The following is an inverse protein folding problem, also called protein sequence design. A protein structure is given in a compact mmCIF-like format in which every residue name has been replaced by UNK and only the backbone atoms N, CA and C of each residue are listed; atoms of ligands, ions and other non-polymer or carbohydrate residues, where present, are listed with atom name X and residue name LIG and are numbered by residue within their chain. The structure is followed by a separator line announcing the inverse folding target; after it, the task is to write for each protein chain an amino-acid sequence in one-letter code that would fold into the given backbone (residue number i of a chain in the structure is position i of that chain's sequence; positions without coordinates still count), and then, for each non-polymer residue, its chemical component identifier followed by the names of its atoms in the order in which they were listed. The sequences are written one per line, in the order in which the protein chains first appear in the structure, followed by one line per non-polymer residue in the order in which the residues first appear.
data_IF_146529041865
#
_entry.id   IF_146529041865
#
_cell.length_a   1.000
_cell.length_b   1.000
_cell.length_c   1.000
_cell.angle_alpha   90.00
_cell.angle_beta   90.00
_cell.angle_gamma   90.00
#
_symmetry.space_group_name_H-M   'P 1'
#
loop_
_entity.id
_entity.type
_entity.pdbx_description
1 polymer ?
#
# COMPACT_ATOMS: atom_id res chain seq x y z
N UNK A 1 -2.45 -12.36 15.24
CA UNK A 1 -3.26 -11.80 14.56
C UNK A 1 -3.20 -10.36 14.44
N UNK A 2 -3.08 -10.09 13.10
CA UNK A 2 -2.52 -8.73 12.77
C UNK A 2 -3.95 -7.58 12.50
N UNK A 3 -3.45 -6.21 13.32
CA UNK A 3 -4.52 -5.48 13.13
C UNK A 3 -4.31 -4.55 12.19
N UNK A 4 -5.58 -4.25 11.69
CA UNK A 4 -5.15 -3.38 10.19
C UNK A 4 -5.86 -2.20 10.75
N UNK A 5 -5.48 -0.66 9.96
CA UNK A 5 -6.21 0.06 10.22
C UNK A 5 -6.64 0.62 8.60
N UNK A 6 -7.81 1.08 8.04
CA UNK A 6 -8.15 1.74 6.85
C UNK A 6 -8.64 3.23 6.86
N UNK A 7 -7.87 3.97 6.57
CA UNK A 7 -7.98 5.63 6.95
C UNK A 7 -8.72 6.02 5.01
N UNK A 8 -9.45 6.48 5.28
CA UNK A 8 -10.41 6.61 4.00
C UNK A 8 -11.20 5.51 3.96
N UNK A 9 -11.74 5.04 4.90
CA UNK A 9 -12.69 3.80 4.88
C UNK A 9 -13.75 4.24 4.15
N UNK A 10 -14.22 5.21 3.71
CA UNK A 10 -16.03 5.62 3.24
C UNK A 10 -15.67 6.07 1.90
N UNK A 11 -14.54 5.90 1.21
CA UNK A 11 -14.25 6.00 -0.17
C UNK A 11 -14.42 4.52 -0.71
N UNK A 12 -14.77 4.55 -1.98
CA UNK A 12 -14.51 3.70 -3.01
C UNK A 12 -13.70 2.63 -2.88
N UNK A 13 -12.39 2.94 -2.92
CA UNK A 13 -10.93 1.81 -2.57
C UNK A 13 -11.40 1.43 -1.33
N UNK A 14 -11.63 2.74 -0.12
CA UNK A 14 -11.57 1.89 1.28
C UNK A 14 -12.69 1.00 1.72
N UNK A 15 -13.72 1.06 1.02
CA UNK A 15 -15.23 0.35 1.37
C UNK A 15 -14.59 -1.43 0.40
N UNK A 16 -14.06 -1.33 -0.58
CA UNK A 16 -14.01 -2.34 -1.29
C UNK A 16 -12.68 -3.16 -0.16
N UNK A 17 -11.52 -2.71 -0.10
CA UNK A 17 -10.77 -3.12 0.68
C UNK A 17 -11.39 -4.25 2.47
N UNK A 18 -11.97 -2.89 3.00
CA UNK A 18 -12.71 -3.14 3.94
C UNK A 18 -13.55 -4.16 3.93
N UNK A 19 -14.65 -4.67 3.05
CA UNK A 19 -15.33 -5.49 2.56
C UNK A 19 -14.39 -6.89 2.55
N UNK A 20 -13.02 -6.80 2.16
CA UNK A 20 -12.85 -7.99 1.73
C UNK A 20 -11.54 -8.57 2.57
N UNK A 21 -11.32 -7.13 3.68
CA UNK A 21 -10.32 -7.69 4.45
C UNK A 21 -11.30 -8.59 5.93
N UNK A 22 -12.45 -8.38 5.98
CA UNK A 22 -13.67 -8.49 7.19
C UNK A 22 -13.82 -9.86 6.93
N UNK A 23 -13.93 -10.38 5.64
CA UNK A 23 -14.23 -11.80 5.37
C UNK A 23 -12.74 -13.02 5.77
N UNK A 24 -11.41 -12.14 6.23
CA UNK A 24 -10.43 -12.96 7.16
C UNK A 24 -10.37 -13.26 8.46
N UNK A 25 -10.10 -14.28 8.73
CA UNK A 25 -10.39 -14.67 10.20
C UNK A 25 -9.29 -14.38 10.84
N UNK A 26 -8.02 -14.12 10.12
CA UNK A 26 -6.70 -14.03 10.16
C UNK A 26 -5.90 -12.48 10.99
N UNK A 27 -7.16 -11.78 10.42
CA UNK A 27 -7.29 -10.06 10.77
C UNK A 27 -7.86 -9.38 11.77
N UNK A 28 -7.82 -8.81 12.52
CA UNK A 28 -8.40 -7.76 13.11
C UNK A 28 -8.47 -6.31 12.61
N UNK A 29 -9.57 -6.09 11.88
CA UNK A 29 -10.16 -4.55 11.06
C UNK A 29 -10.37 -3.53 12.40
N UNK A 30 -9.79 -2.43 12.14
CA UNK A 30 -9.69 -1.12 13.43
C UNK A 30 -10.63 -0.07 12.34
N UNK A 31 -12.20 0.15 13.26
CA UNK A 31 -12.80 1.02 12.83
C UNK A 31 -12.86 2.49 13.24
N UNK A 32 -13.14 3.33 12.66
CA UNK A 32 -13.26 4.71 12.91
C UNK A 32 -15.01 5.21 12.61
N UNK A 33 -15.60 5.56 13.78
CA UNK A 33 -16.67 6.35 13.76
C UNK A 33 -17.12 7.83 12.91
N UNK A 34 -18.00 7.33 12.59
CA UNK A 34 -18.00 8.32 11.00
C UNK A 34 -17.70 10.28 11.48
N UNK A 35 -18.36 10.60 12.72
CA UNK A 35 -18.30 11.94 13.13
C UNK A 35 -16.64 12.24 13.36
N UNK A 36 -15.82 10.88 13.67
CA UNK A 36 -14.40 11.30 14.30
C UNK A 36 -13.74 10.86 13.05
N UNK A 37 -13.81 10.45 11.77
CA UNK A 37 -13.12 10.57 10.77
C UNK A 37 -12.18 11.03 10.25
N UNK A 38 -12.36 13.06 10.59
CA UNK A 38 -11.69 13.55 10.39
C UNK A 38 -11.11 14.46 12.14
N UNK A 39 -10.81 13.45 13.07
CA UNK A 39 -10.38 13.96 13.89
C UNK A 39 -9.06 13.37 14.02
N UNK A 40 -8.11 14.40 14.15
CA UNK A 40 -6.33 13.72 14.42
C UNK A 40 -6.21 12.89 14.81
N UNK A 41 -6.61 13.33 16.84
CA UNK A 41 -6.17 12.69 17.60
C UNK A 41 -7.25 11.00 17.61
N UNK A 42 -8.74 10.91 17.02
CA UNK A 42 -8.90 9.47 17.11
C UNK A 42 -8.11 9.25 15.96
N UNK A 43 -7.60 9.54 14.53
CA UNK A 43 -6.94 8.71 13.73
C UNK A 43 -5.33 8.47 14.43
N UNK A 44 -5.08 8.97 15.03
CA UNK A 44 -3.69 8.93 15.51
C UNK A 44 -3.79 7.73 16.75
N UNK A 45 -4.66 7.32 17.28
CA UNK A 45 -4.87 6.57 18.27
C UNK A 45 -4.96 5.27 17.30
N UNK A 46 -5.55 5.56 16.51
CA UNK A 46 -5.90 3.87 15.46
C UNK A 46 -4.43 3.29 14.80
N UNK A 47 -3.75 4.46 14.54
CA UNK A 47 -2.38 4.21 13.56
C UNK A 47 -1.42 3.77 14.86
N UNK A 48 -1.32 4.43 16.09
CA UNK A 48 -0.65 3.31 17.43
C UNK A 48 -1.46 2.36 17.69
N UNK A 49 -2.76 1.60 17.48
CA UNK A 49 -2.92 0.64 17.57
C UNK A 49 -2.83 -0.73 16.87
N UNK A 50 -2.68 -0.15 15.26
CA UNK A 50 -2.72 -0.62 14.27
C UNK A 50 -0.96 -1.08 13.89
N UNK A 51 -0.94 -2.65 13.53
CA UNK A 51 0.00 -3.43 12.62
C UNK A 51 0.23 -2.61 11.28
N UNK A 52 -0.51 -2.71 10.55
CA UNK A 52 -0.64 -1.85 9.62
C UNK A 52 -1.82 -0.96 9.16
N UNK A 53 -1.34 0.31 8.80
CA UNK A 53 -2.27 1.14 7.98
C UNK A 53 -2.51 1.12 6.38
N UNK A 54 -3.83 1.59 6.16
CA UNK A 54 -3.87 1.54 4.69
C UNK A 54 -4.53 2.41 4.84
N UNK A 55 -3.79 3.71 3.67
CA UNK A 55 -4.12 5.01 3.23
C UNK A 55 -5.18 5.15 2.08
N UNK A 56 -6.42 5.38 2.20
CA UNK A 56 -7.39 5.34 0.82
C UNK A 56 -7.76 7.05 0.62
N UNK A 57 -6.99 7.64 0.53
CA UNK A 57 -7.23 8.67 0.70
C UNK A 57 -6.60 9.59 -0.75
N UNK A 58 -7.24 11.32 -0.98
CA UNK A 58 -6.58 12.05 -2.01
C UNK A 58 -5.01 12.40 -1.38
N UNK A 59 -4.11 12.42 -1.97
CA UNK A 59 -3.03 12.82 -2.34
C UNK A 59 -1.84 13.53 -1.55
N UNK A 60 -2.84 14.94 -0.62
CA UNK A 60 -2.26 15.79 0.28
C UNK A 60 -2.71 15.00 1.52
N UNK A 61 -4.35 14.12 1.87
CA UNK A 61 -4.31 13.89 2.89
C UNK A 61 -3.37 12.38 3.51
N UNK A 62 -3.12 11.88 2.17
CA UNK A 62 -1.93 11.05 2.47
C UNK A 62 -1.39 11.01 2.99
N UNK A 63 -0.61 12.54 2.63
CA UNK A 63 0.71 12.92 3.33
C UNK A 63 0.53 13.29 5.03
N UNK A 64 -0.32 14.17 4.86
CA UNK A 64 -0.64 14.08 6.43
C UNK A 64 -0.92 13.21 7.06
N UNK A 65 -1.76 11.91 6.73
CA UNK A 65 -1.71 10.56 7.17
C UNK A 65 -0.64 10.13 7.79
N UNK A 66 0.71 10.13 6.76
CA UNK A 66 2.06 9.68 7.17
C UNK A 66 2.68 10.40 8.06
N UNK A 67 2.23 11.49 7.93
CA UNK A 67 3.24 12.71 9.21
C UNK A 67 2.47 12.23 10.36
N UNK A 68 0.90 12.02 10.62
CA UNK A 68 0.60 12.22 11.70
C UNK A 68 0.31 9.89 12.40
N UNK A 69 0.57 9.52 11.59
CA UNK A 69 1.06 7.79 12.04
C UNK A 69 2.86 7.98 12.77
N UNK A 70 3.47 8.87 11.95
CA UNK A 70 4.54 8.96 12.54
C UNK A 70 5.52 7.96 12.99
N UNK A 71 5.54 6.86 12.05
CA UNK A 71 6.48 5.80 12.17
C UNK A 71 5.80 4.55 13.01
N UNK A 72 4.37 4.91 13.51
CA UNK A 72 4.23 4.16 14.80
C UNK A 72 3.46 2.49 14.22
N UNK A 73 3.30 2.58 12.70
CA UNK A 73 2.66 1.26 12.16
C UNK A 73 3.44 1.51 10.61
N UNK A 74 2.96 0.22 10.38
CA UNK A 74 3.47 0.05 8.83
C UNK A 74 2.74 0.69 7.61
N UNK A 75 2.90 1.67 6.83
CA UNK A 75 1.70 2.19 5.95
C UNK A 75 2.09 1.48 4.31
N UNK A 76 0.79 1.62 4.07
CA UNK A 76 0.55 1.18 2.31
C UNK A 76 -0.10 2.22 1.77
N UNK A 77 0.46 2.93 0.76
CA UNK A 77 -0.39 4.10 0.18
C UNK A 77 -0.53 3.64 -1.09
N UNK A 78 -2.30 3.84 -1.18
CA UNK A 78 -3.44 3.58 -2.56
C UNK A 78 -3.23 5.15 -3.32
N UNK A 79 -2.68 6.33 -2.83
CA UNK A 79 -2.24 7.66 -3.49
C UNK A 79 -1.64 7.72 -4.28
N UNK A 80 -1.07 8.77 -4.81
CA UNK A 80 -0.07 8.90 -5.84
C UNK A 80 1.47 9.72 -5.63
N UNK A 81 1.22 10.08 -4.15
CA UNK A 81 1.66 10.89 -3.38
C UNK A 81 3.29 10.25 -3.14
N UNK A 82 3.14 8.95 -2.97
CA UNK A 82 4.26 8.11 -2.47
C UNK A 82 5.19 7.56 -3.71
N UNK A 83 4.62 7.02 -4.51
CA UNK A 83 4.72 6.23 -5.63
C UNK A 83 6.17 6.41 -6.38
N UNK A 84 6.81 7.77 -5.76
CA UNK A 84 8.12 7.93 -6.72
C UNK A 84 8.85 8.65 -5.45
N UNK A 85 8.46 8.55 -4.05
CA UNK A 85 9.21 8.98 -2.89
C UNK A 85 10.81 8.05 -2.62
N UNK A 86 11.76 8.52 -2.62
CA UNK A 86 13.17 7.59 -1.98
C UNK A 86 12.49 6.76 -1.09
N UNK A 87 11.89 6.77 0.01
CA UNK A 87 11.62 6.56 1.59
C UNK A 87 10.44 5.75 1.41
N UNK A 88 9.99 5.75 0.18
CA UNK A 88 9.03 4.39 -0.02
C UNK A 88 8.94 3.24 -0.98
N UNK A 89 9.09 1.77 -0.80
CA UNK A 89 9.37 0.91 -1.74
C UNK A 89 7.91 0.94 -2.66
N UNK A 90 8.16 0.58 -3.93
CA UNK A 90 7.11 0.38 -4.49
C UNK A 90 6.62 -1.01 -4.21
N UNK A 91 5.23 -0.94 -4.17
CA UNK A 91 4.48 -2.51 -4.05
C UNK A 91 3.91 -3.31 -5.15
N UNK A 92 5.14 -3.20 -5.83
CA UNK A 92 4.92 -4.25 -7.49
C UNK A 92 6.17 -5.42 -7.38
N UNK A 93 5.84 -6.89 -6.45
CA UNK A 93 6.16 -7.59 -6.35
C UNK A 93 6.91 -8.58 -7.46
N UNK A 94 6.60 -8.11 -8.83
CA UNK A 94 6.87 -8.89 -10.25
C UNK A 94 7.95 -8.21 -10.62
N UNK A 95 7.70 -6.98 -10.21
CA UNK A 95 8.94 -5.82 -11.05
C UNK A 95 10.37 -6.77 -11.07
N UNK A 96 10.96 -7.11 -9.70
CA UNK A 96 12.07 -7.90 -10.24
C UNK A 96 12.34 -8.66 -9.13
N UNK A 97 13.33 -9.89 -8.70
CA UNK A 97 13.76 -10.74 -7.93
C UNK A 97 13.25 -10.20 -6.40
N UNK A 98 14.29 -9.30 -6.37
CA UNK A 98 14.43 -8.87 -4.80
C UNK A 98 13.05 -7.67 -4.34
N UNK A 99 12.33 -7.61 -5.10
CA UNK A 99 10.83 -6.84 -5.26
C UNK A 99 10.54 -7.17 -3.81
N UNK A 100 9.64 -8.68 -3.92
CA UNK A 100 8.84 -9.41 -2.90
C UNK A 100 9.63 -9.30 -1.72
N UNK A 101 10.56 -9.20 -1.43
CA UNK A 101 11.22 -9.22 -0.07
C UNK A 101 11.67 -7.93 0.03
N UNK A 102 11.66 -6.95 -0.60
CA UNK A 102 11.91 -5.27 -0.28
C UNK A 102 10.18 -4.89 -0.02
N UNK A 103 9.37 -5.48 -0.37
CA UNK A 103 8.12 -5.09 -0.04
C UNK A 103 7.45 -5.68 1.34
N UNK A 104 8.19 -6.86 1.50
CA UNK A 104 7.81 -7.73 3.09
C UNK A 104 8.59 -6.90 3.88
N UNK A 105 9.47 -6.25 3.96
CA UNK A 105 10.54 -5.94 4.96
C UNK A 105 10.21 -4.22 5.31
N UNK A 106 9.58 -4.08 4.05
CA UNK A 106 9.24 -2.44 3.88
C UNK A 106 8.22 -1.53 5.08
N UNK A 107 8.97 -0.92 5.69
CA UNK A 107 7.59 0.39 6.75
C UNK A 107 6.51 1.21 6.02
N UNK A 108 7.18 1.55 4.80
CA UNK A 108 6.25 1.99 3.75
C UNK A 108 6.01 1.58 2.66
N UNK A 109 5.48 1.40 1.59
CA UNK A 109 4.70 0.61 0.64
C UNK A 109 4.03 1.48 -0.11
N UNK A 110 4.45 2.07 -1.37
CA UNK A 110 3.41 2.64 -2.29
C UNK A 110 3.09 1.96 -2.91
N UNK A 111 1.32 1.74 -3.20
CA UNK A 111 0.58 0.83 -3.76
C UNK A 111 0.40 1.55 -5.41
N UNK A 112 0.83 0.03 -6.66
CA UNK A 112 0.83 0.42 -8.01
C UNK A 112 -0.42 1.25 -8.58
N UNK A 113 0.15 1.99 -9.37
CA UNK A 113 -0.90 2.66 -10.08
C UNK A 113 -1.08 1.46 -10.86
N UNK A 114 -3.11 1.69 -11.28
CA UNK A 114 -3.82 0.43 -12.58
C UNK A 114 -3.31 0.13 -13.96
N UNK A 115 -2.90 1.90 -14.57
CA UNK A 115 -1.94 1.79 -15.70
C UNK A 115 -0.45 1.43 -15.88
N UNK A 116 0.36 2.13 -14.30
CA UNK A 116 1.28 1.42 -14.42
C UNK A 116 2.00 0.46 -14.82
N UNK A 117 1.18 -0.16 -14.07
CA UNK A 117 1.21 -1.45 -13.48
C UNK A 117 0.63 -2.60 -14.91
N UNK A 118 0.17 -2.31 -15.65
CA UNK A 118 -0.15 -2.92 -17.11
C UNK A 118 0.96 -3.04 -17.78
N UNK A 119 1.18 -1.34 -18.11
CA UNK A 119 2.79 -1.41 -18.54
C UNK A 119 4.06 -1.82 -18.29
N UNK A 120 4.24 -1.85 -17.20
CA UNK A 120 5.56 -2.27 -16.52
C UNK A 120 5.06 -3.70 -16.50
N UNK A 121 4.42 -4.35 -16.36
CA UNK A 121 4.53 -6.34 -16.12
C UNK A 121 4.65 -6.55 -18.05
N UNK A 122 4.19 -5.71 -19.08
CA UNK A 122 4.25 -5.90 -20.34
C UNK A 122 6.07 -5.79 -20.59
N UNK A 123 6.07 -4.51 -20.09
CA UNK A 123 7.50 -4.19 -20.29
C UNK A 123 8.40 -5.48 -19.58
N UNK A 124 8.33 -5.72 -18.41
CA UNK A 124 9.51 -6.63 -17.52
C UNK A 124 8.99 -8.15 -18.30
N UNK A 125 8.23 -8.41 -18.70
CA UNK A 125 7.69 -9.70 -19.38
C UNK A 125 8.58 -9.65 -20.98
N UNK A 126 8.91 -8.54 -21.67
CA UNK A 126 9.50 -8.33 -23.05
C UNK A 126 10.80 -8.27 -23.01
N UNK A 127 11.38 -7.98 -21.77
CA UNK A 127 12.52 -7.75 -21.57
C UNK A 127 13.28 -9.03 -20.75
N UNK A 128 13.00 -9.85 -19.86
CA UNK A 128 13.20 -11.05 -19.46
C UNK A 128 12.97 -12.35 -20.36
N UNK A 129 12.01 -12.17 -21.72
CA UNK A 129 11.68 -13.31 -22.71
C UNK A 129 12.82 -12.81 -23.98
N UNK A 130 13.40 -11.52 -23.79
CA UNK A 130 14.44 -11.00 -25.05
C UNK A 130 15.95 -11.17 -24.37
N UNK A 131 15.92 -11.64 -23.16
CA UNK A 131 17.04 -12.04 -22.65
C UNK A 131 17.33 -13.43 -22.61
N UNK A 132 16.02 -14.61 -22.77
CA UNK A 132 16.26 -15.86 -23.15
C UNK A 132 16.81 -16.15 -24.35
N UNK A 133 15.95 -15.47 -25.45
CA UNK A 133 16.57 -15.34 -27.16
C UNK A 133 17.55 -14.93 -27.24
N UNK A 134 18.15 -14.24 -26.76
CA UNK A 134 20.04 -13.95 -27.37
C UNK A 134 20.74 -14.78 -26.84
N UNK A 135 20.74 -15.80 -25.64
CA UNK A 135 20.99 -16.83 -25.11
C UNK A 135 21.32 -18.28 -26.08
N UNK A 136 20.29 -18.54 -27.52
CA UNK A 136 20.24 -19.57 -28.38
C UNK A 136 21.02 -19.07 -29.45
N UNK A 137 21.57 -18.01 -29.45
CA UNK A 137 22.53 -17.81 -31.05
C UNK A 137 24.26 -17.38 -30.66
N UNK A 138 24.74 -18.15 -29.91
CA UNK A 138 26.24 -18.05 -29.07
C UNK A 138 26.22 -19.39 -29.54
#
# INVERSE_FOLDING_TARGET
MATIFIDGQAGTTGIEIATRLRAREDLTLLTIAEDERKDPAAREKLFQQADVAILCLPDDAAISACELANGQCRLLDASTAHRTHSDWVYGLPELNAAARMAIASADKVSNPGCYPQGFILSAVSYTHLRAHETQQHL
#
